data_IF_384566910816
#
_entry.id   IF_384566910816
#
_cell.length_a   1.000
_cell.length_b   1.000
_cell.length_c   1.000
_cell.angle_alpha   90.00
_cell.angle_beta   90.00
_cell.angle_gamma   90.00
#
_symmetry.space_group_name_H-M   'P 1'
#
loop_
_entity.id
_entity.type
_entity.pdbx_description
1 polymer ?
#
# COMPACT_ATOMS: atom_id res chain seq x y z
N UNK A 1 -35.36 17.33 16.75
CA UNK A 1 -34.79 16.92 16.67
C UNK A 1 -33.32 17.12 16.39
N UNK A 2 -31.96 17.27 16.90
CA UNK A 2 -30.93 17.57 17.17
C UNK A 2 -29.70 16.71 15.87
N UNK A 3 -29.72 17.26 15.06
CA UNK A 3 -28.53 16.79 13.86
C UNK A 3 -27.03 16.60 14.51
N UNK A 4 -26.73 15.15 14.22
CA UNK A 4 -25.66 14.41 14.67
C UNK A 4 -24.49 15.59 14.09
N UNK A 5 -23.47 15.85 14.81
CA UNK A 5 -22.53 16.83 13.97
C UNK A 5 -21.34 15.57 13.60
N UNK A 6 -21.42 15.94 12.28
CA UNK A 6 -19.83 15.82 11.21
C UNK A 6 -19.15 14.68 11.89
N UNK A 7 -19.64 13.65 10.47
CA UNK A 7 -18.20 12.15 10.39
C UNK A 7 -17.30 13.27 9.54
N UNK A 8 -16.68 14.07 10.68
CA UNK A 8 -15.18 14.67 9.59
C UNK A 8 -14.30 13.68 9.38
N UNK A 9 -13.52 13.61 7.91
CA UNK A 9 -12.36 13.46 7.79
C UNK A 9 -12.50 11.86 7.83
N UNK A 10 -12.71 10.78 6.63
CA UNK A 10 -12.29 9.85 6.06
C UNK A 10 -11.57 10.22 4.60
N UNK A 11 -10.75 11.59 4.79
CA UNK A 11 -9.59 11.75 3.64
C UNK A 11 -9.21 10.23 3.72
N UNK A 12 -9.75 9.71 2.33
CA UNK A 12 -8.96 8.17 2.07
C UNK A 12 -7.74 8.88 1.00
N UNK A 13 -7.01 9.53 1.65
CA UNK A 13 -5.08 9.37 1.19
C UNK A 13 -4.70 7.67 1.26
N UNK A 14 -5.10 7.22 0.00
CA UNK A 14 -5.01 5.88 -0.28
C UNK A 14 -3.54 5.71 0.40
N UNK A 15 -3.55 5.69 1.30
CA UNK A 15 -1.77 5.60 1.74
C UNK A 15 -1.38 3.60 1.30
N UNK A 16 -0.50 3.93 0.03
CA UNK A 16 -0.38 2.68 -0.22
C UNK A 16 0.55 1.40 0.80
N UNK A 17 -0.41 0.15 0.49
CA UNK A 17 -0.47 -0.60 1.56
C UNK A 17 1.07 -0.82 1.25
N UNK A 18 2.04 -0.90 2.33
CA UNK A 18 3.33 -1.01 2.46
C UNK A 18 3.80 -2.57 3.36
N UNK A 19 4.86 -2.85 2.91
CA UNK A 19 5.64 -4.31 3.88
C UNK A 19 5.56 -3.90 5.10
N UNK A 20 5.83 -2.98 5.89
CA UNK A 20 5.83 -3.03 7.32
C UNK A 20 3.98 -2.93 7.88
N UNK A 21 3.43 -2.35 7.17
CA UNK A 21 2.06 -2.52 6.96
C UNK A 21 0.95 -4.33 7.03
N UNK A 22 1.84 -4.74 5.80
CA UNK A 22 1.41 -6.33 5.67
C UNK A 22 2.05 -6.99 6.87
N UNK A 23 3.04 -6.25 6.79
CA UNK A 23 4.00 -7.21 7.99
C UNK A 23 3.19 -7.41 9.56
N UNK A 24 2.20 -6.18 9.76
CA UNK A 24 1.30 -5.94 11.24
C UNK A 24 0.10 -6.36 11.17
N UNK A 25 -0.66 -6.53 9.69
CA UNK A 25 -1.45 -7.48 9.36
C UNK A 25 -1.21 -9.32 9.46
N UNK A 26 -0.11 -9.28 9.36
CA UNK A 26 0.25 -10.91 9.14
C UNK A 26 0.38 -11.00 10.83
N UNK A 27 1.34 -10.80 11.88
CA UNK A 27 1.15 -10.57 13.04
C UNK A 27 -0.30 -10.64 13.54
N UNK A 28 -0.92 -9.30 13.34
CA UNK A 28 -2.59 -9.75 14.23
C UNK A 28 -3.20 -10.69 13.32
N UNK A 29 -2.95 -11.38 12.34
CA UNK A 29 -3.24 -12.61 12.33
C UNK A 29 -3.47 -13.95 12.55
N UNK A 30 -2.24 -14.06 12.60
CA UNK A 30 -1.31 -14.54 13.68
C UNK A 30 -1.95 -15.05 14.53
N UNK A 31 -1.79 -13.96 15.62
CA UNK A 31 -2.39 -13.89 16.87
C UNK A 31 -4.10 -14.41 17.25
N UNK A 32 -4.72 -14.32 15.99
CA UNK A 32 -6.01 -14.63 16.00
C UNK A 32 -6.74 -15.10 14.76
N UNK A 33 -6.31 -16.10 14.69
CA UNK A 33 -6.53 -17.21 13.44
C UNK A 33 -7.89 -17.39 13.09
N UNK A 34 -9.18 -16.95 14.22
CA UNK A 34 -10.39 -16.84 13.88
C UNK A 34 -10.82 -15.64 13.20
N UNK A 35 -9.72 -14.78 12.94
CA UNK A 35 -10.22 -13.23 12.65
C UNK A 35 -10.84 -13.32 11.27
N UNK A 36 -11.54 -12.51 10.64
CA UNK A 36 -11.66 -12.00 9.31
C UNK A 36 -10.47 -11.83 8.42
N UNK A 37 -9.72 -11.08 8.68
CA UNK A 37 -8.41 -10.85 8.20
C UNK A 37 -7.70 -12.22 8.00
N UNK A 38 -7.64 -13.36 8.78
CA UNK A 38 -6.87 -14.62 8.20
C UNK A 38 -8.27 -15.35 7.56
N UNK A 39 -9.39 -15.69 8.06
CA UNK A 39 -10.26 -16.62 7.49
C UNK A 39 -10.15 -16.09 6.00
N UNK A 40 -10.77 -14.56 5.67
CA UNK A 40 -10.59 -14.04 4.18
C UNK A 40 -9.37 -14.07 3.38
N UNK A 41 -8.59 -14.50 3.73
CA UNK A 41 -7.27 -14.51 3.00
C UNK A 41 -7.18 -12.80 2.92
N UNK A 42 -6.80 -11.87 3.69
CA UNK A 42 -6.91 -10.96 3.59
C UNK A 42 -4.75 -10.29 4.07
N UNK A 43 -4.36 -11.50 4.55
CA UNK A 43 -2.91 -11.32 4.31
C UNK A 43 -2.41 -12.04 2.85
N UNK A 44 -2.86 -12.66 1.96
CA UNK A 44 -1.78 -12.44 0.88
C UNK A 44 -2.41 -11.04 -0.29
N UNK A 45 -3.63 -10.93 -0.19
CA UNK A 45 -3.73 -9.29 -0.45
C UNK A 45 -3.01 -8.62 0.00
N UNK A 46 -2.87 -7.81 0.92
CA UNK A 46 -1.80 -6.77 1.36
C UNK A 46 -0.52 -7.36 1.16
N UNK A 47 -0.35 -7.97 1.26
CA UNK A 47 1.33 -8.74 0.79
C UNK A 47 1.49 -8.45 -0.93
N UNK A 48 0.35 -8.53 -1.77
CA UNK A 48 0.43 -8.66 -3.18
C UNK A 48 0.40 -6.86 -3.32
N UNK A 49 -1.16 -6.33 -2.44
CA UNK A 49 -0.62 -4.33 -2.64
C UNK A 49 1.12 -4.20 -2.44
N UNK A 50 1.23 -4.28 -1.03
CA UNK A 50 2.34 -3.95 -0.39
C UNK A 50 3.61 -4.38 -1.77
N UNK A 51 3.67 -5.56 -2.54
CA UNK A 51 4.83 -6.05 -3.80
C UNK A 51 4.26 -5.04 -5.18
N UNK A 52 3.16 -4.76 -5.31
CA UNK A 52 2.52 -4.03 -6.28
C UNK A 52 3.25 -2.24 -6.09
N UNK A 53 2.85 -2.02 -4.86
CA UNK A 53 3.58 -0.61 -4.18
C UNK A 53 4.80 -0.18 -4.51
N UNK A 54 5.48 -1.36 -3.95
CA UNK A 54 7.05 -1.27 -4.34
C UNK A 54 7.28 -1.17 -5.38
N UNK A 55 7.05 -2.04 -6.56
CA UNK A 55 7.15 -2.02 -8.00
C UNK A 55 6.44 -0.30 -8.49
N UNK A 56 5.52 -0.26 -8.49
CA UNK A 56 4.83 0.88 -8.37
C UNK A 56 5.79 2.68 -8.01
N UNK A 57 6.45 2.39 -6.60
CA UNK A 57 7.14 3.01 -6.41
C UNK A 57 8.75 3.16 -7.02
N UNK A 58 9.19 1.88 -7.46
CA UNK A 58 10.54 2.03 -7.94
C UNK A 58 10.06 2.59 -9.57
N UNK A 59 8.77 2.28 -10.29
CA UNK A 59 8.75 2.91 -11.73
C UNK A 59 8.58 4.22 -11.94
N UNK A 60 8.75 5.02 -11.09
CA UNK A 60 8.46 6.44 -11.02
C UNK A 60 10.12 7.12 -11.01
N UNK A 61 10.96 6.70 -11.22
CA UNK A 61 12.03 7.67 -10.91
C UNK A 61 13.04 7.05 -12.49
N UNK A 62 12.57 6.35 -13.31
CA UNK A 62 13.00 6.28 -14.42
C UNK A 62 12.70 6.54 -15.83
N UNK A 63 12.32 7.96 -15.86
CA UNK A 63 11.93 8.58 -16.95
C UNK A 63 12.94 10.00 -17.01
N UNK A 64 13.95 10.15 -16.09
CA UNK A 64 15.15 11.36 -16.15
C UNK A 64 16.27 10.01 -16.20
N UNK A 65 16.75 9.27 -16.31
CA UNK A 65 17.58 8.52 -16.32
C UNK A 65 17.88 8.17 -17.89
N UNK A 66 16.66 7.64 -18.66
CA UNK A 66 16.81 7.44 -20.05
C UNK A 66 17.41 8.46 -21.22
N UNK A 67 17.23 9.79 -20.87
CA UNK A 67 17.74 11.15 -21.37
C UNK A 67 19.32 11.50 -21.19
N UNK A 68 20.05 11.01 -20.28
CA UNK A 68 21.46 10.96 -20.31
C UNK A 68 22.05 10.34 -21.10
N UNK A 69 21.89 9.39 -21.77
CA UNK A 69 22.46 8.18 -22.15
C UNK A 69 22.89 8.76 -23.55
N UNK A 70 21.94 10.13 -24.35
CA UNK A 70 21.83 10.08 -25.48
C UNK A 70 22.39 11.44 -25.96
N UNK A 71 23.00 12.20 -24.99
CA UNK A 71 23.99 13.53 -24.83
C UNK A 71 25.26 13.61 -24.57
N UNK A 72 26.23 12.00 -24.07
CA UNK A 72 27.09 11.78 -24.26
C UNK A 72 27.86 10.90 -25.66
N UNK A 73 26.85 11.09 -26.65
CA UNK A 73 27.81 10.81 -28.26
C UNK A 73 27.12 11.61 -29.42
N UNK A 74 27.43 13.03 -29.23
CA UNK A 74 27.74 13.75 -30.38
C UNK A 74 28.34 15.02 -29.97
#
# INVERSE_FOLDING_TARGET
MPQKPGSEGSDTSKTPMTSTDASRIQSAADRNPSSKTNTEGFKERAQAAAAHNQNSQVGEFDYTAAKSINECRN
#
